data_IF_129615523069
#
_entry.id   IF_129615523069
#
_cell.length_a   1.000
_cell.length_b   1.000
_cell.length_c   1.000
_cell.angle_alpha   90.00
_cell.angle_beta   90.00
_cell.angle_gamma   90.00
#
_symmetry.space_group_name_H-M   'P 1'
#
loop_
_entity.id
_entity.type
_entity.pdbx_description
1 polymer ?
#
# COMPACT_ATOMS: atom_id res chain seq x y z
N UNK A 1 1.14 30.85 79.00
CA UNK A 1 -0.10 30.17 78.35
C UNK A 1 0.10 30.77 77.06
N UNK A 2 0.98 29.95 75.25
CA UNK A 2 1.51 30.55 74.39
C UNK A 2 0.21 29.54 73.71
N UNK A 3 -0.31 29.82 73.22
CA UNK A 3 -1.07 28.92 72.19
C UNK A 3 -0.02 28.83 70.44
N UNK A 4 0.24 27.98 70.35
CA UNK A 4 0.61 27.98 69.00
C UNK A 4 -0.07 27.78 67.98
N UNK A 5 -0.57 28.58 67.12
CA UNK A 5 -1.41 28.70 65.71
C UNK A 5 -0.78 27.72 64.48
N UNK A 6 -0.82 27.01 64.61
CA UNK A 6 0.18 25.77 63.24
C UNK A 6 -0.69 25.91 62.01
N UNK A 7 0.22 26.50 61.55
CA UNK A 7 -0.44 26.49 59.92
C UNK A 7 -0.61 25.61 58.97
N UNK A 8 -0.88 24.91 58.23
CA UNK A 8 -1.65 24.36 57.93
C UNK A 8 -1.35 24.88 56.28
N UNK A 9 -0.33 23.93 55.85
CA UNK A 9 0.19 24.51 54.02
C UNK A 9 -0.44 23.22 53.68
N UNK A 10 -1.36 23.86 52.98
CA UNK A 10 -2.36 22.81 51.51
C UNK A 10 -1.37 22.89 51.05
N UNK A 11 -1.20 21.90 50.34
CA UNK A 11 -0.22 21.69 48.95
C UNK A 11 -1.06 21.06 48.06
N UNK A 12 -1.37 22.03 46.91
CA UNK A 12 -2.48 21.94 45.81
C UNK A 12 -1.70 20.54 45.02
N UNK A 13 -2.08 19.89 44.57
CA UNK A 13 -1.30 18.81 43.72
C UNK A 13 -1.60 19.10 42.26
N UNK A 14 -1.65 19.73 41.31
CA UNK A 14 -1.87 20.19 39.86
C UNK A 14 -1.55 19.04 39.26
N UNK A 15 -2.60 18.23 38.92
CA UNK A 15 -2.95 17.15 37.84
C UNK A 15 -2.82 17.95 36.54
N UNK A 16 -1.62 17.45 35.86
CA UNK A 16 -1.34 18.00 34.78
C UNK A 16 -2.06 16.85 33.62
N UNK A 17 -2.87 17.22 33.51
CA UNK A 17 -3.30 15.76 32.44
C UNK A 17 -2.55 16.18 31.06
N UNK A 18 -1.90 15.37 30.95
CA UNK A 18 -1.36 15.11 29.43
C UNK A 18 -2.14 14.46 28.46
N UNK A 19 -2.73 15.39 27.80
CA UNK A 19 -4.03 14.90 26.38
C UNK A 19 -2.39 14.29 25.53
N UNK A 20 -2.57 13.57 25.18
CA UNK A 20 -1.38 12.55 24.33
C UNK A 20 -2.42 12.80 23.27
N UNK A 21 -2.04 14.07 22.10
CA UNK A 21 -3.23 13.70 20.97
C UNK A 21 -2.37 12.41 19.98
N UNK A 22 -2.55 11.64 20.16
CA UNK A 22 -2.06 9.77 19.24
C UNK A 22 -2.46 11.04 17.80
N UNK A 23 -1.89 11.32 16.75
CA UNK A 23 -2.22 11.69 15.59
C UNK A 23 -2.06 10.41 14.70
N UNK A 24 -3.24 10.31 13.65
CA UNK A 24 -3.82 9.27 13.00
C UNK A 24 -2.52 8.76 12.17
N UNK A 25 -1.56 7.56 12.28
CA UNK A 25 -0.62 6.91 11.65
C UNK A 25 -1.40 6.62 10.35
N UNK A 26 -0.46 6.56 8.88
CA UNK A 26 -1.03 5.94 8.05
C UNK A 26 -0.59 4.85 8.29
N UNK A 27 -1.72 3.13 7.90
CA UNK A 27 -1.15 2.42 7.87
C UNK A 27 -0.16 1.75 6.70
N UNK A 28 1.06 0.86 7.30
CA UNK A 28 1.66 0.21 6.37
C UNK A 28 1.20 -0.98 5.54
N UNK A 29 1.06 -0.88 3.72
CA UNK A 29 0.23 -1.56 3.41
C UNK A 29 1.76 -2.31 2.46
N UNK A 30 1.54 -3.77 2.60
CA UNK A 30 3.02 -4.80 1.94
C UNK A 30 2.21 -5.38 0.86
N UNK A 31 2.51 -5.60 -0.36
CA UNK A 31 2.47 -6.14 -1.40
C UNK A 31 3.27 -7.08 -1.79
N UNK A 32 2.60 -8.56 -2.11
CA UNK A 32 3.94 -9.80 -2.04
C UNK A 32 2.76 -10.01 -3.69
N UNK A 33 4.56 -10.15 -4.68
CA UNK A 33 3.65 -10.83 -5.82
C UNK A 33 4.78 -11.94 -5.58
N UNK A 34 3.92 -13.07 -6.21
CA UNK A 34 4.81 -14.54 -6.07
C UNK A 34 4.15 -14.99 -7.48
N UNK A 35 5.76 -14.84 -8.50
CA UNK A 35 5.76 -15.22 -9.99
C UNK A 35 5.63 -16.48 -10.11
N UNK A 36 5.76 -17.46 -9.13
CA UNK A 36 5.68 -19.05 -9.25
C UNK A 36 4.17 -19.28 -9.30
N UNK A 37 3.69 -18.64 -8.43
CA UNK A 37 2.25 -19.41 -8.38
C UNK A 37 1.31 -18.30 -8.97
N UNK A 38 1.92 -16.92 -9.72
CA UNK A 38 0.40 -15.52 -10.40
C UNK A 38 -0.04 -15.18 -9.21
N UNK A 39 0.46 -15.20 -7.99
CA UNK A 39 -0.44 -14.59 -6.77
C UNK A 39 -0.14 -13.45 -6.51
N UNK A 40 -0.60 -12.56 -5.61
CA UNK A 40 -0.48 -11.37 -5.07
C UNK A 40 -1.38 -11.28 -3.54
N UNK A 41 -0.56 -10.72 -2.77
CA UNK A 41 -1.11 -11.14 -1.05
C UNK A 41 -0.83 -9.76 -0.78
N UNK A 42 -1.85 -9.06 -0.03
CA UNK A 42 -1.87 -7.40 0.44
C UNK A 42 -2.24 -7.80 1.67
N UNK A 43 -1.37 -7.03 2.59
CA UNK A 43 -1.42 -6.86 4.00
C UNK A 43 -1.42 -5.40 4.51
N UNK A 44 -2.18 -5.02 5.73
CA UNK A 44 -2.26 -3.50 5.87
C UNK A 44 -1.88 -4.17 7.31
N UNK A 45 -0.92 -3.27 7.93
CA UNK A 45 -0.25 -3.20 9.11
C UNK A 45 0.17 -4.92 9.57
N UNK A 46 0.60 -5.50 8.83
CA UNK A 46 0.72 -7.20 9.47
C UNK A 46 -0.50 -8.05 9.07
N UNK A 47 -1.93 -7.17 8.95
CA UNK A 47 -2.84 -8.37 8.90
C UNK A 47 -3.43 -8.29 7.24
N UNK A 48 -3.67 -9.70 6.88
CA UNK A 48 -3.81 -10.16 5.90
C UNK A 48 -5.00 -9.60 5.06
N UNK A 49 -5.13 -9.24 3.74
CA UNK A 49 -6.88 -8.18 3.33
C UNK A 49 -7.08 -8.96 2.35
N UNK A 50 -5.79 -9.46 1.00
CA UNK A 50 -6.45 -9.53 -0.04
C UNK A 50 -5.44 -10.86 -0.42
N UNK A 51 -5.80 -11.47 -1.36
CA UNK A 51 -5.23 -12.17 -2.35
C UNK A 51 -5.79 -12.54 -3.34
N UNK A 52 -5.16 -12.37 -4.30
CA UNK A 52 -5.63 -11.99 -6.19
C UNK A 52 -4.12 -12.73 -7.02
N UNK A 53 -5.32 -13.32 -8.13
CA UNK A 53 -4.61 -13.80 -9.11
C UNK A 53 -4.11 -12.85 -9.48
N UNK A 54 -2.88 -12.95 -10.67
CA UNK A 54 -2.14 -11.38 -11.28
C UNK A 54 -1.65 -12.39 -12.46
N UNK A 55 -1.25 -11.31 -13.56
CA UNK A 55 -0.62 -11.80 -15.00
C UNK A 55 1.23 -11.16 -14.94
N UNK A 56 1.98 -11.56 -14.48
CA UNK A 56 2.99 -11.22 -14.94
C UNK A 56 3.48 -11.38 -16.08
N UNK A 57 4.90 -11.16 -16.51
CA UNK A 57 5.65 -10.94 -17.54
C UNK A 57 6.10 -12.19 -18.29
N UNK A 58 5.68 -12.49 -19.83
CA UNK A 58 6.00 -14.15 -20.40
C UNK A 58 7.36 -14.00 -20.06
N UNK A 59 8.04 -12.83 -20.52
CA UNK A 59 9.86 -13.09 -20.38
C UNK A 59 10.48 -12.53 -18.97
N UNK A 60 9.57 -12.22 -17.58
CA UNK A 60 9.98 -12.57 -16.50
C UNK A 60 9.34 -10.89 -16.09
N UNK A 61 9.14 -10.61 -14.81
CA UNK A 61 8.80 -9.48 -14.26
C UNK A 61 10.23 -9.65 -13.48
N UNK A 62 11.13 -8.11 -13.42
CA UNK A 62 11.73 -7.98 -12.23
C UNK A 62 11.86 -8.57 -10.70
N UNK A 63 12.43 -8.66 -10.27
CA UNK A 63 11.89 -9.39 -9.06
C UNK A 63 13.02 -8.31 -7.76
N UNK A 64 12.62 -8.23 -7.09
CA UNK A 64 13.07 -6.75 -5.84
C UNK A 64 11.76 -7.01 -4.69
N UNK A 65 12.65 -5.60 -4.09
CA UNK A 65 11.83 -4.61 -3.18
C UNK A 65 11.74 -3.08 -3.45
N UNK A 66 10.59 -2.71 -4.24
CA UNK A 66 10.16 -1.55 -4.97
C UNK A 66 9.04 -0.77 -3.64
N UNK A 67 9.02 0.60 -4.03
CA UNK A 67 7.60 1.55 -3.47
C UNK A 67 7.10 1.82 -4.88
N UNK A 68 6.29 2.51 -4.67
CA UNK A 68 5.31 3.23 -5.99
C UNK A 68 6.15 4.74 -6.44
N UNK A 69 6.41 4.88 -6.93
CA UNK A 69 6.70 5.86 -7.48
C UNK A 69 6.07 7.26 -8.54
N UNK A 70 4.81 6.67 -8.72
CA UNK A 70 3.39 7.54 -9.03
C UNK A 70 2.02 6.38 -9.32
N UNK A 71 1.24 7.64 -9.52
CA UNK A 71 0.16 6.67 -9.61
C UNK A 71 -0.71 7.72 -10.50
N UNK A 72 -1.50 6.50 -11.50
CA UNK A 72 -2.54 7.44 -12.59
C UNK A 72 -3.54 6.59 -12.86
N UNK A 73 -4.79 6.80 -12.73
CA UNK A 73 -5.91 6.15 -12.76
C UNK A 73 -6.34 5.75 -13.48
N UNK A 74 -6.20 6.59 -15.06
CA UNK A 74 -6.93 6.51 -16.50
C UNK A 74 -5.42 6.30 -17.17
N UNK A 75 -4.15 5.54 -16.97
CA UNK A 75 -3.56 5.24 -17.79
C UNK A 75 -3.50 4.78 -19.09
N UNK A 76 -2.58 5.04 -20.13
CA UNK A 76 -2.73 4.33 -21.14
C UNK A 76 -1.19 4.52 -21.65
N UNK A 77 -0.95 3.01 -22.26
CA UNK A 77 0.22 3.02 -22.17
C UNK A 77 1.76 3.61 -23.43
N UNK A 78 2.22 4.37 -23.26
CA UNK A 78 3.02 5.06 -24.06
C UNK A 78 3.94 4.32 -24.96
N UNK A 79 4.02 2.77 -25.11
CA UNK A 79 4.79 1.66 -25.78
C UNK A 79 4.41 0.78 -26.26
N UNK A 80 2.98 0.68 -26.15
CA UNK A 80 2.26 -0.62 -26.88
C UNK A 80 0.76 -0.20 -27.31
N UNK A 81 0.94 0.86 -27.75
CA UNK A 81 -0.64 0.72 -29.04
C UNK A 81 -1.81 1.40 -28.21
N UNK A 82 -1.35 1.93 -27.15
CA UNK A 82 -2.09 2.55 -26.40
C UNK A 82 -2.97 1.66 -25.85
N UNK A 83 -2.43 0.64 -25.12
CA UNK A 83 -2.92 0.01 -24.38
C UNK A 83 -3.46 0.22 -23.08
N UNK A 84 -4.85 0.38 -22.75
CA UNK A 84 -5.54 0.47 -21.41
C UNK A 84 -4.83 -0.22 -19.98
N UNK A 85 -4.32 1.07 -19.05
CA UNK A 85 -3.55 0.10 -17.90
C UNK A 85 -4.31 1.25 -16.97
N UNK A 86 -5.35 0.82 -16.86
CA UNK A 86 -6.32 1.77 -15.60
C UNK A 86 -5.71 1.29 -13.97
N UNK A 87 -6.11 2.23 -13.25
CA UNK A 87 -5.29 2.30 -11.92
C UNK A 87 -3.82 1.66 -11.97
N UNK A 88 -3.49 2.34 -12.75
CA UNK A 88 -1.67 2.37 -12.54
C UNK A 88 -1.03 2.55 -11.35
N UNK A 89 -0.04 1.97 -10.68
CA UNK A 89 0.72 2.11 -9.45
C UNK A 89 2.38 1.52 -10.09
N UNK A 90 2.94 2.80 -10.87
CA UNK A 90 4.39 2.73 -10.99
C UNK A 90 5.40 2.68 -10.01
N UNK A 91 6.45 1.57 -10.23
CA UNK A 91 7.25 1.34 -8.87
C UNK A 91 8.77 1.17 -9.23
N UNK A 92 8.78 0.90 -10.85
CA UNK A 92 9.79 0.81 -11.32
C UNK A 92 10.01 1.21 -12.99
N UNK A 93 10.32 2.51 -13.06
CA UNK A 93 10.16 3.30 -14.81
C UNK A 93 9.34 2.87 -15.37
N UNK A 94 8.55 2.51 -16.34
CA UNK A 94 7.94 1.56 -16.85
C UNK A 94 6.86 0.65 -16.59
N UNK A 95 7.57 -0.43 -15.45
CA UNK A 95 7.05 -1.66 -14.76
C UNK A 95 5.82 -0.89 -13.56
N UNK A 96 5.01 -1.20 -13.86
CA UNK A 96 3.29 -0.92 -13.13
C UNK A 96 2.59 -2.00 -12.47
N UNK A 97 1.96 -1.85 -11.61
CA UNK A 97 1.16 -2.95 -10.93
C UNK A 97 -0.52 -2.00 -11.84
N UNK A 98 -1.24 -2.67 -12.64
CA UNK A 98 -2.12 -2.21 -13.18
C UNK A 98 -3.21 -2.73 -13.61
N UNK A 99 -4.52 -2.81 -14.16
CA UNK A 99 -5.66 -3.41 -14.44
C UNK A 99 -5.67 -3.86 -15.48
N UNK A 100 -6.20 -4.57 -15.98
CA UNK A 100 -5.79 -5.61 -17.52
C UNK A 100 -7.89 -5.44 -17.75
N UNK A 101 -7.73 -5.79 -19.38
CA UNK A 101 -9.06 -6.29 -19.78
C UNK A 101 -8.87 -7.67 -20.40
N UNK A 102 -7.40 -8.19 -20.14
CA UNK A 102 -7.46 -9.72 -20.30
C UNK A 102 -7.75 -10.58 -19.45
N UNK A 103 -8.92 -10.39 -18.59
CA UNK A 103 -8.92 -11.32 -17.31
C UNK A 103 -9.03 -12.53 -17.64
N UNK A 104 -9.06 -13.28 -18.47
CA UNK A 104 -9.28 -14.73 -19.00
C UNK A 104 -7.75 -15.46 -18.64
N UNK A 105 -6.90 -14.09 -19.12
CA UNK A 105 -5.14 -14.84 -18.28
C UNK A 105 -4.81 -14.57 -17.27
N UNK A 106 -5.38 -14.12 -16.20
CA UNK A 106 -4.88 -13.64 -14.97
C UNK A 106 -4.78 -15.15 -13.99
N UNK A 107 -4.12 -15.08 -13.28
CA UNK A 107 -3.36 -16.33 -13.02
C UNK A 107 -1.80 -17.46 -13.82
N UNK A 108 -2.06 -16.67 -14.66
CA UNK A 108 -0.79 -16.90 -15.40
C UNK A 108 -0.32 -16.08 -16.45
N UNK A 109 1.41 -16.27 -16.63
CA UNK A 109 2.08 -15.08 -17.21
C UNK A 109 1.16 -14.40 -18.48
N UNK A 110 1.18 -13.12 -18.94
CA UNK A 110 0.71 -12.57 -20.19
C UNK A 110 1.09 -11.31 -20.68
N UNK A 111 1.41 -10.57 -19.08
CA UNK A 111 2.24 -9.31 -19.70
C UNK A 111 3.69 -9.33 -20.52
N UNK A 112 4.20 -7.79 -20.53
CA UNK A 112 5.52 -8.00 -21.06
C UNK A 112 6.53 -7.23 -20.08
N UNK A 113 5.86 -7.68 -18.77
CA UNK A 113 6.67 -6.93 -17.71
C UNK A 113 5.65 -6.29 -16.32
N UNK A 114 4.71 -5.93 -17.10
CA UNK A 114 3.91 -5.28 -15.73
C UNK A 114 3.01 -6.43 -15.35
N UNK A 115 2.72 -6.24 -14.09
CA UNK A 115 2.12 -7.31 -12.69
C UNK A 115 0.57 -6.57 -13.15
N UNK A 116 -0.19 -7.76 -13.78
CA UNK A 116 -1.80 -7.42 -14.45
C UNK A 116 -2.73 -7.99 -13.14
N UNK A 117 -3.89 -6.94 -12.72
CA UNK A 117 -4.70 -7.56 -11.82
C UNK A 117 -6.19 -7.49 -12.95
N UNK A 118 -7.55 -7.91 -11.96
CA UNK A 118 -8.62 -7.59 -12.50
C UNK A 118 -8.84 -6.48 -12.10
N UNK A 119 -9.36 -5.48 -13.02
CA UNK A 119 -9.77 -4.31 -12.92
C UNK A 119 -10.58 -3.36 -11.48
N UNK A 120 -11.28 -4.29 -11.42
CA UNK A 120 -11.67 -4.21 -10.08
C UNK A 120 -10.69 -4.06 -8.34
N UNK A 121 -9.86 -5.37 -8.40
CA UNK A 121 -9.13 -5.82 -7.54
C UNK A 121 -7.73 -4.24 -7.93
N UNK A 122 -7.87 -3.94 -8.98
CA UNK A 122 -6.44 -2.82 -9.53
C UNK A 122 -7.32 -1.57 -8.50
N UNK A 123 -8.12 -1.29 -9.18
CA UNK A 123 -9.19 -0.10 -8.46
C UNK A 123 -9.36 0.04 -6.99
N UNK A 124 -9.39 -1.66 -5.67
CA UNK A 124 -9.03 -1.74 -4.43
C UNK A 124 -7.60 -1.00 -4.02
N UNK A 125 -6.67 -1.94 -4.86
CA UNK A 125 -4.88 -1.57 -4.26
C UNK A 125 -4.68 -0.23 -4.74
N UNK A 126 -5.49 0.26 -6.00
CA UNK A 126 -5.13 1.75 -5.57
C UNK A 126 -5.49 2.52 -5.06
N UNK A 127 -6.99 2.39 -4.28
CA UNK A 127 -7.30 3.70 -3.19
C UNK A 127 -6.53 3.28 -2.04
N UNK A 128 -6.28 1.96 -2.12
CA UNK A 128 -5.29 1.33 -0.56
C UNK A 128 -4.19 2.36 -0.30
N UNK A 129 -3.50 2.16 -1.69
CA UNK A 129 -2.15 3.13 -1.96
C UNK A 129 -1.94 4.52 -1.85
N UNK A 130 -3.31 5.13 -2.32
CA UNK A 130 -3.26 6.52 -2.39
C UNK A 130 -3.52 7.13 -1.01
N UNK A 131 -4.68 6.32 -0.39
CA UNK A 131 -5.25 6.61 1.23
C UNK A 131 -3.88 6.80 2.07
N UNK A 132 -3.33 5.74 2.19
CA UNK A 132 -2.29 5.06 2.99
C UNK A 132 -0.80 6.01 2.66
N UNK A 133 -1.03 6.25 1.03
CA UNK A 133 -0.01 6.72 0.81
C UNK A 133 1.67 5.87 0.34
N UNK A 134 1.58 6.36 -1.13
CA UNK A 134 3.05 5.66 -1.50
C UNK A 134 4.22 5.42 -0.48
N UNK A 135 4.71 6.80 0.11
CA UNK A 135 5.87 6.35 1.11
C UNK A 135 5.37 5.04 2.36
N UNK A 136 4.36 4.77 2.20
CA UNK A 136 4.13 3.90 3.03
C UNK A 136 3.73 2.14 2.44
N UNK A 137 3.72 2.07 1.44
CA UNK A 137 3.82 0.86 0.95
C UNK A 137 4.94 0.50 -0.06
N UNK A 138 4.90 -0.60 0.64
CA UNK A 138 5.98 -1.60 -0.13
C UNK A 138 5.32 -3.04 -1.08
N UNK A 139 6.72 -3.23 -1.88
CA UNK A 139 6.12 -4.06 -2.93
C UNK A 139 7.56 -4.91 -3.41
N UNK A 140 7.13 -6.12 -2.85
CA UNK A 140 8.18 -7.41 -2.72
C UNK A 140 8.09 -8.19 -4.02
N UNK A 141 8.04 -8.62 -5.17
CA UNK A 141 8.15 -9.28 -6.26
C UNK A 141 9.59 -10.53 -6.11
N UNK A 142 8.74 -11.53 -6.44
CA UNK A 142 9.78 -12.55 -6.18
C UNK A 142 9.37 -14.22 -6.80
#
# INVERSE_FOLDING_TARGET
MTRSLGVARAVALSLFAMVSIAGATRAEVLIQIDKSNQRMSVSVNGQHRYIWAVSTGINGTPSGTFRPQSLSRNHYSSLYQHAPMPYSIFYDGNFAIHGTTHVSRLGGPASRGCVRLHPSNAAVLFDLVQREGMGNTRITIQ
#
